data_IF_116833928495
#
_entry.id   IF_116833928495
#
_cell.length_a   1.000
_cell.length_b   1.000
_cell.length_c   1.000
_cell.angle_alpha   90.00
_cell.angle_beta   90.00
_cell.angle_gamma   90.00
#
_symmetry.space_group_name_H-M   'P 1'
#
loop_
_entity.id
_entity.type
_entity.pdbx_description
1 polymer ?
#
# COMPACT_ATOMS: atom_id res chain seq x y z
N UNK A 1 -9.58 -28.80 -30.58
CA UNK A 1 -8.87 -27.79 -31.40
C UNK A 1 -9.36 -26.20 -30.83
N UNK A 2 -10.08 -25.73 -30.50
CA UNK A 2 -10.62 -24.28 -30.47
C UNK A 2 -10.54 -24.12 -29.28
N UNK A 3 -10.44 -24.90 -28.39
CA UNK A 3 -10.85 -24.49 -26.97
C UNK A 3 -9.50 -24.10 -26.41
N UNK A 4 -8.73 -25.41 -26.76
CA UNK A 4 -6.83 -24.86 -26.56
C UNK A 4 -6.57 -23.66 -27.24
N UNK A 5 -6.54 -23.10 -28.16
CA UNK A 5 -5.93 -21.84 -28.77
C UNK A 5 -7.03 -20.57 -27.74
N UNK A 6 -8.19 -21.12 -27.13
CA UNK A 6 -9.01 -19.83 -26.31
C UNK A 6 -8.17 -20.08 -24.98
N UNK A 7 -7.67 -20.63 -24.41
CA UNK A 7 -7.01 -20.43 -22.99
C UNK A 7 -5.29 -20.56 -23.45
N UNK A 8 -4.82 -20.51 -24.82
CA UNK A 8 -3.60 -19.62 -24.66
C UNK A 8 -2.90 -18.52 -25.35
N UNK A 9 -4.50 -17.85 -25.51
CA UNK A 9 -4.68 -16.15 -26.14
C UNK A 9 -4.71 -15.56 -24.82
N UNK A 10 -5.25 -16.31 -23.68
CA UNK A 10 -5.43 -15.79 -22.89
C UNK A 10 -4.00 -15.69 -21.56
N UNK A 11 -3.78 -16.35 -21.58
CA UNK A 11 -2.24 -16.58 -21.00
C UNK A 11 -1.07 -15.79 -21.43
N UNK A 12 -1.17 -15.96 -23.02
CA UNK A 12 -0.39 -14.67 -23.53
C UNK A 12 -0.43 -13.13 -23.37
N UNK A 13 -1.58 -12.98 -23.00
CA UNK A 13 -1.81 -11.16 -22.52
C UNK A 13 -1.84 -10.81 -21.27
N UNK A 14 -1.28 -12.08 -20.39
CA UNK A 14 -1.12 -11.53 -19.05
C UNK A 14 0.42 -11.79 -19.05
N UNK A 15 1.01 -12.28 -19.80
CA UNK A 15 2.50 -12.40 -19.53
C UNK A 15 2.98 -11.24 -20.10
N UNK A 16 2.29 -10.16 -20.57
CA UNK A 16 3.26 -8.82 -21.23
C UNK A 16 2.16 -7.96 -19.84
N UNK A 17 3.43 -7.59 -18.47
CA UNK A 17 3.18 -6.69 -17.89
C UNK A 17 4.31 -6.13 -18.11
N UNK A 18 3.97 -4.98 -18.68
CA UNK A 18 5.26 -3.56 -18.58
C UNK A 18 5.34 -2.75 -17.16
N UNK A 19 6.61 -3.03 -17.35
CA UNK A 19 6.98 -2.35 -15.65
C UNK A 19 6.54 -0.98 -15.53
N UNK A 20 5.20 -0.72 -15.01
CA UNK A 20 4.91 0.82 -14.55
C UNK A 20 5.65 1.16 -13.65
N UNK A 21 6.57 2.49 -13.90
CA UNK A 21 7.41 3.13 -12.79
C UNK A 21 6.21 3.79 -12.48
N UNK A 22 5.73 3.53 -11.28
CA UNK A 22 5.22 4.25 -10.22
C UNK A 22 6.37 5.14 -9.00
N UNK A 23 5.54 5.64 -9.09
CA UNK A 23 6.35 6.71 -7.96
C UNK A 23 5.36 6.52 -7.03
N UNK A 24 5.62 6.07 -5.13
CA UNK A 24 5.14 6.45 -4.09
C UNK A 24 4.81 8.44 -4.42
N UNK A 25 3.53 8.61 -4.17
CA UNK A 25 3.61 10.46 -3.52
C UNK A 25 3.75 9.61 -2.13
N UNK A 26 3.68 11.35 -1.78
CA UNK A 26 3.45 11.54 0.20
C UNK A 26 2.34 10.44 0.80
N UNK A 27 1.24 10.12 0.32
CA UNK A 27 0.39 9.96 0.65
C UNK A 27 0.72 8.15 1.26
N UNK A 28 0.60 7.53 2.42
CA UNK A 28 0.45 6.22 2.44
C UNK A 28 -0.23 5.30 1.88
N UNK A 29 0.24 4.46 1.18
CA UNK A 29 -0.37 2.92 0.34
C UNK A 29 -0.62 2.27 0.92
N UNK A 30 -0.59 1.91 1.89
CA UNK A 30 -1.22 0.94 2.67
C UNK A 30 -1.58 1.74 4.15
N UNK A 31 -2.74 1.30 4.52
CA UNK A 31 -3.21 1.20 6.18
C UNK A 31 -2.47 1.03 7.20
N UNK A 32 -1.66 -0.05 6.63
CA UNK A 32 -0.78 -0.81 7.70
C UNK A 32 1.25 -1.08 6.96
N UNK A 33 2.16 -1.56 8.08
CA UNK A 33 3.36 -1.41 7.56
C UNK A 33 3.50 -3.14 6.72
N UNK A 34 2.23 -4.01 7.31
CA UNK A 34 2.05 -5.28 5.99
C UNK A 34 1.51 -5.08 5.12
N UNK A 35 0.35 -4.43 4.71
CA UNK A 35 -0.21 -3.36 3.42
C UNK A 35 0.62 -2.91 2.43
N UNK A 36 1.79 -2.30 3.29
CA UNK A 36 2.76 -0.86 2.84
C UNK A 36 3.80 -2.02 2.05
N UNK A 37 4.18 -3.34 2.38
CA UNK A 37 5.03 -4.23 2.65
C UNK A 37 4.57 -5.39 1.12
N UNK A 38 3.26 -5.28 1.17
CA UNK A 38 2.55 -5.54 -0.08
C UNK A 38 2.34 -4.69 -1.09
N UNK A 39 3.08 -3.81 -1.13
CA UNK A 39 2.86 -2.60 -2.12
C UNK A 39 0.82 -1.89 -1.56
N UNK A 40 0.11 -1.82 -0.86
CA UNK A 40 -0.61 -1.63 -1.11
C UNK A 40 -2.12 -2.37 -0.72
N UNK A 41 -1.68 -3.77 -0.71
CA UNK A 41 -2.71 -4.76 -0.82
C UNK A 41 -3.75 -4.30 0.76
N UNK A 42 -4.80 -4.10 0.87
CA UNK A 42 -5.44 -3.83 2.10
C UNK A 42 -7.00 -3.86 1.74
N UNK A 43 -7.80 -4.37 0.80
CA UNK A 43 -8.96 -4.52 0.41
C UNK A 43 -9.55 -6.16 0.80
N UNK A 44 -8.87 -6.81 -0.02
CA UNK A 44 -9.21 -8.13 0.28
C UNK A 44 -8.38 -9.18 1.12
N UNK A 45 -7.74 -8.65 1.61
CA UNK A 45 -6.46 -9.48 2.55
C UNK A 45 -6.71 -9.71 3.77
N UNK A 46 -6.96 -10.16 4.50
CA UNK A 46 -7.56 -9.79 6.25
C UNK A 46 -6.25 -10.29 7.19
N UNK A 47 -4.87 -9.65 6.85
CA UNK A 47 -3.78 -9.95 7.38
C UNK A 47 -3.46 -9.21 8.86
N UNK A 48 -4.29 -8.23 8.87
CA UNK A 48 -4.18 -7.24 10.60
C UNK A 48 -5.32 -6.53 10.68
N UNK A 49 -5.55 -6.02 11.87
CA UNK A 49 -7.01 -5.47 12.30
C UNK A 49 -6.62 -3.63 12.21
N UNK A 50 -5.58 -3.38 11.44
CA UNK A 50 -5.65 -2.07 10.93
C UNK A 50 -6.12 -2.31 9.33
N UNK A 51 -6.49 -3.37 9.01
CA UNK A 51 -7.16 -3.54 7.45
C UNK A 51 -8.67 -3.31 8.01
N UNK A 52 -9.01 -2.66 9.14
CA UNK A 52 -10.35 -1.94 9.62
C UNK A 52 -10.94 -0.88 8.78
N UNK A 53 -9.48 0.15 8.77
CA UNK A 53 -9.72 1.39 8.24
C UNK A 53 -10.02 1.68 6.27
N UNK A 54 -9.12 0.20 6.00
CA UNK A 54 -9.21 0.23 4.28
C UNK A 54 -10.95 -0.51 4.25
N UNK A 55 -11.11 -1.69 4.71
CA UNK A 55 -12.26 -2.88 4.80
C UNK A 55 -12.68 -3.27 6.23
N UNK A 56 -14.03 -2.74 6.58
CA UNK A 56 -14.42 -3.23 8.32
C UNK A 56 -14.60 -4.55 7.81
N UNK A 57 -15.20 -5.16 6.70
CA UNK A 57 -15.37 -6.72 6.42
C UNK A 57 -14.76 -7.38 6.53
N UNK A 58 -13.34 -7.11 5.90
CA UNK A 58 -12.78 -8.16 6.41
C UNK A 58 -12.04 -8.44 7.91
N UNK A 59 -12.32 -7.94 8.89
CA UNK A 59 -12.30 -8.11 10.13
C UNK A 59 -12.91 -9.61 10.63
N UNK A 60 -14.43 -9.98 9.71
CA UNK A 60 -14.88 -11.05 10.41
C UNK A 60 -14.17 -12.34 9.66
N UNK A 61 -12.86 -12.30 8.98
CA UNK A 61 -12.20 -13.01 8.16
C UNK A 61 -10.71 -12.91 8.56
N UNK A 62 -9.85 -12.23 9.92
CA UNK A 62 -8.77 -12.64 10.73
C UNK A 62 -8.78 -14.03 10.95
N UNK A 63 -7.90 -14.54 11.02
CA UNK A 63 -7.49 -15.77 11.67
C UNK A 63 -7.92 -16.02 13.41
N UNK A 64 -7.46 -15.02 13.67
CA UNK A 64 -7.53 -14.60 15.57
C UNK A 64 -8.48 -13.99 16.23
N UNK A 65 -9.50 -14.90 16.89
CA UNK A 65 -10.74 -14.00 17.78
C UNK A 65 -10.27 -12.25 18.50
N UNK A 66 -9.28 -12.22 18.75
CA UNK A 66 -8.80 -11.33 18.98
C UNK A 66 -7.37 -10.93 18.69
N UNK A 67 -7.00 -9.49 17.94
CA UNK A 67 -5.72 -9.35 17.43
C UNK A 67 -5.53 -7.54 17.53
N UNK A 68 -4.20 -7.60 18.39
CA UNK A 68 -3.68 -6.43 18.72
C UNK A 68 -2.49 -6.26 17.64
N UNK A 69 -2.06 -5.04 16.59
CA UNK A 69 -0.99 -5.27 16.05
C UNK A 69 -1.08 -3.97 16.35
N UNK A 70 0.72 -3.56 16.36
CA UNK A 70 1.11 -2.46 16.74
C UNK A 70 2.67 -2.18 15.61
N UNK A 71 2.58 -0.71 15.03
CA UNK A 71 3.65 -0.66 14.02
C UNK A 71 4.44 0.54 14.15
N UNK A 72 5.41 0.78 13.54
CA UNK A 72 5.77 2.41 12.95
C UNK A 72 6.28 2.09 11.40
N UNK A 73 6.30 3.00 10.87
CA UNK A 73 6.41 3.09 9.47
C UNK A 73 7.71 4.25 9.65
N UNK A 74 8.91 4.14 9.31
CA UNK A 74 9.88 4.96 8.79
C UNK A 74 10.24 6.00 7.31
N UNK A 75 9.26 6.61 7.34
CA UNK A 75 9.19 7.51 5.78
C UNK A 75 10.74 8.48 5.63
N UNK A 76 11.37 8.67 4.20
CA UNK A 76 12.58 9.37 3.85
C UNK A 76 12.45 9.30 2.51
N UNK A 77 11.43 10.35 2.21
CA UNK A 77 11.40 10.74 0.56
C UNK A 77 12.94 11.51 0.44
N UNK A 78 13.70 10.95 -0.78
CA UNK A 78 14.91 11.71 -1.55
C UNK A 78 14.13 12.48 -2.81
N UNK A 79 14.05 13.84 -2.27
CA UNK A 79 12.98 14.81 -3.48
C UNK A 79 14.31 15.13 -4.11
N UNK A 80 14.94 15.60 -5.67
CA UNK A 80 15.73 16.18 -6.67
C UNK A 80 14.89 16.64 -7.93
N UNK A 81 15.18 17.75 -8.23
CA UNK A 81 14.79 18.33 -9.40
C UNK A 81 16.43 19.03 -10.33
N UNK A 82 16.24 18.67 -11.33
CA UNK A 82 17.54 19.18 -12.15
C UNK A 82 16.24 19.81 -13.64
N UNK A 83 17.20 20.88 -13.89
CA UNK A 83 16.78 21.75 -15.05
C UNK A 83 17.99 21.99 -15.43
N UNK A 84 18.02 21.48 -16.98
CA UNK A 84 18.98 21.60 -18.10
C UNK A 84 18.61 22.17 -19.36
N UNK A 85 19.29 23.40 -19.77
CA UNK A 85 19.12 23.34 -21.46
C UNK A 85 18.05 25.03 -21.53
N UNK A 86 17.79 25.61 -20.37
CA UNK A 86 16.92 26.71 -19.98
C UNK A 86 17.89 27.98 -20.54
N UNK A 87 17.36 28.61 -21.48
CA UNK A 87 17.33 29.58 -22.56
C UNK A 87 17.44 31.26 -21.48
N UNK A 88 16.90 30.79 -20.52
CA UNK A 88 16.94 32.25 -19.79
C UNK A 88 17.47 32.09 -18.62
N UNK A 89 18.70 31.31 -18.36
CA UNK A 89 19.79 30.98 -17.46
C UNK A 89 19.56 30.42 -16.03
N UNK A 90 17.80 29.75 -16.11
CA UNK A 90 17.94 29.26 -14.15
C UNK A 90 18.09 27.65 -14.80
N UNK A 91 19.01 26.99 -14.92
CA UNK A 91 19.91 26.04 -15.26
C UNK A 91 20.35 25.38 -13.46
N UNK A 92 20.13 24.26 -13.17
CA UNK A 92 20.69 24.18 -11.84
C UNK A 92 20.05 22.74 -11.09
N UNK A 93 20.72 22.29 -10.07
CA UNK A 93 19.92 21.33 -9.04
C UNK A 93 19.00 21.73 -8.43
N UNK A 94 17.86 21.33 -7.34
CA UNK A 94 17.37 21.87 -7.00
C UNK A 94 16.62 20.73 -5.72
N UNK A 95 17.19 21.05 -4.37
CA UNK A 95 16.63 20.24 -3.29
C UNK A 95 15.82 20.78 -2.66
N UNK A 96 14.37 19.64 -2.67
CA UNK A 96 13.57 20.00 -1.82
C UNK A 96 12.74 19.75 -0.43
N UNK A 97 13.82 19.34 -0.10
CA UNK A 97 13.84 18.99 1.25
C UNK A 97 13.93 18.79 2.93
N UNK A 98 13.36 20.16 3.34
CA UNK A 98 13.85 20.82 4.40
C UNK A 98 13.62 19.58 5.53
N UNK A 99 12.52 18.96 5.57
CA UNK A 99 11.96 17.93 6.51
C UNK A 99 12.41 16.64 4.81
N UNK A 100 12.75 15.39 6.11
CA UNK A 100 13.00 14.27 5.09
C UNK A 100 12.96 13.02 6.33
N UNK A 101 12.26 13.09 7.42
CA UNK A 101 12.82 11.89 8.19
C UNK A 101 11.36 11.97 8.89
N UNK A 102 10.24 10.82 8.79
CA UNK A 102 8.97 10.79 9.32
C UNK A 102 8.92 9.35 10.23
N UNK A 103 8.72 9.59 11.57
CA UNK A 103 7.60 8.38 11.63
C UNK A 103 6.51 8.30 12.22
N UNK A 104 5.84 7.29 11.37
CA UNK A 104 4.33 6.87 11.45
C UNK A 104 3.89 5.90 12.38
N UNK A 105 3.38 5.81 13.84
CA UNK A 105 2.85 4.62 14.14
C UNK A 105 1.24 4.54 13.83
N UNK A 106 0.93 3.52 13.86
CA UNK A 106 -0.08 2.19 13.77
C UNK A 106 -0.63 1.69 14.57
N UNK A 107 -1.73 1.78 15.22
CA UNK A 107 -2.51 1.03 16.22
C UNK A 107 -3.60 0.41 15.68
N UNK A 108 -3.66 -1.41 15.85
CA UNK A 108 -4.65 -1.84 15.44
C UNK A 108 -5.60 -2.81 16.24
N UNK A 109 -6.47 -2.72 16.84
CA UNK A 109 -7.44 -3.52 17.17
C UNK A 109 -8.76 -4.25 17.04
N UNK A 110 -8.76 -5.76 16.75
CA UNK A 110 -10.03 -6.14 16.16
C UNK A 110 -10.27 -7.19 16.65
N UNK A 111 -11.56 -7.74 17.26
CA UNK A 111 -12.30 -8.96 17.79
C UNK A 111 -13.68 -9.84 16.87
N UNK A 112 -13.44 -10.84 17.49
CA UNK A 112 -15.14 -11.47 16.62
C UNK A 112 -15.80 -11.50 17.99
N UNK A 113 -16.93 -11.15 18.02
CA UNK A 113 -18.09 -10.87 19.60
C UNK A 113 -18.89 -11.75 19.11
N UNK A 114 -19.23 -12.71 18.05
CA UNK A 114 -19.98 -13.56 17.34
C UNK A 114 -19.82 -14.17 16.17
N UNK A 115 -20.88 -15.13 15.87
CA UNK A 115 -20.55 -15.58 14.61
C UNK A 115 -21.18 -14.80 13.18
N UNK A 116 -21.53 -13.74 13.63
CA UNK A 116 -22.11 -12.61 12.76
C UNK A 116 -21.58 -11.11 12.99
N UNK A 117 -20.84 -10.97 14.05
CA UNK A 117 -20.78 -9.41 14.71
C UNK A 117 -18.95 -9.83 14.71
N UNK A 118 -17.85 -8.97 13.83
CA UNK A 118 -16.51 -8.26 14.58
C UNK A 118 -16.65 -6.62 14.58
N UNK A 119 -15.76 -5.87 15.32
CA UNK A 119 -15.67 -4.83 15.16
C UNK A 119 -14.01 -4.74 15.72
N UNK A 120 -13.64 -3.68 15.90
CA UNK A 120 -12.08 -3.31 15.52
C UNK A 120 -11.96 -1.65 15.71
N UNK A 121 -10.87 -1.09 15.71
CA UNK A 121 -10.49 0.20 15.80
C UNK A 121 -9.14 -0.13 15.11
N UNK A 122 -8.68 1.14 14.42
CA UNK A 122 -7.65 1.33 13.49
C UNK A 122 -7.19 2.94 14.12
N UNK A 123 -5.86 3.28 14.04
CA UNK A 123 -5.24 4.63 14.29
C UNK A 123 -4.01 4.59 13.88
#
# INVERSE_FOLDING_TARGET
MSTVLRFGGLLSLTAVTLSAQATNGYFTHGTSVKAQGMAGVSVALAHDSLSAASNPASLSNLSADQQLDLGVTYFEPKRKSEISGNGFGIDGTYHANDTKSFLIPELGFARHHSDTLSYGLAL
#
